data_IF_340694482857
#
_entry.id   IF_340694482857
#
_cell.length_a   1.000
_cell.length_b   1.000
_cell.length_c   1.000
_cell.angle_alpha   90.00
_cell.angle_beta   90.00
_cell.angle_gamma   90.00
#
_symmetry.space_group_name_H-M   'P 1'
#
loop_
_entity.id
_entity.type
_entity.pdbx_description
1 polymer ?
#
# COMPACT_ATOMS: atom_id res chain seq x y z
N UNK A 1 -5.96 -14.53 -35.37
CA UNK A 1 -7.26 -13.58 -35.28
C UNK A 1 -7.52 -13.88 -34.41
N UNK A 2 -6.99 -13.92 -33.12
CA UNK A 2 -7.30 -14.18 -31.55
C UNK A 2 -6.84 -12.60 -30.87
N UNK A 3 -7.26 -11.56 -31.18
CA UNK A 3 -5.85 -10.77 -30.31
C UNK A 3 -7.02 -9.16 -30.37
N UNK A 4 -7.92 -8.87 -30.30
CA UNK A 4 -8.73 -7.63 -30.02
C UNK A 4 -9.76 -8.10 -29.39
N UNK A 5 -10.79 -8.97 -29.49
CA UNK A 5 -11.70 -9.06 -28.61
C UNK A 5 -11.24 -9.62 -27.30
N UNK A 6 -10.53 -10.56 -26.85
CA UNK A 6 -9.36 -10.55 -26.00
C UNK A 6 -9.11 -9.37 -25.26
N UNK A 7 -8.22 -8.77 -25.74
CA UNK A 7 -7.59 -7.25 -25.55
C UNK A 7 -8.69 -6.67 -24.88
N UNK A 8 -9.42 -6.08 -25.90
CA UNK A 8 -10.87 -5.30 -25.20
C UNK A 8 -11.65 -5.85 -24.93
N UNK A 9 -12.02 -7.24 -24.17
CA UNK A 9 -12.58 -7.44 -22.61
C UNK A 9 -11.59 -7.60 -21.34
N UNK A 10 -10.14 -7.26 -21.45
CA UNK A 10 -8.90 -7.42 -20.67
C UNK A 10 -8.93 -5.78 -20.52
N UNK A 11 -8.65 -4.68 -21.41
CA UNK A 11 -9.42 -3.61 -21.15
C UNK A 11 -10.28 -3.05 -20.20
N UNK A 12 -11.35 -3.79 -20.39
CA UNK A 12 -13.20 -3.56 -19.65
C UNK A 12 -12.69 -4.07 -18.44
N UNK A 13 -12.59 -4.92 -18.12
CA UNK A 13 -12.08 -6.21 -16.97
C UNK A 13 -11.49 -4.95 -15.98
N UNK A 14 -10.06 -4.36 -16.11
CA UNK A 14 -9.05 -3.68 -16.42
C UNK A 14 -9.37 -1.94 -15.70
N UNK A 15 -10.60 -1.70 -16.66
CA UNK A 15 -11.67 -0.46 -16.45
C UNK A 15 -12.70 -0.71 -15.58
N UNK A 16 -12.73 -1.88 -14.64
CA UNK A 16 -13.94 -2.16 -14.32
C UNK A 16 -14.05 -0.95 -13.11
N UNK A 17 -14.90 -0.11 -12.88
CA UNK A 17 -14.93 0.04 -11.94
C UNK A 17 -15.81 0.33 -10.14
N UNK A 18 -16.09 -1.35 -10.74
CA UNK A 18 -16.81 -2.04 -9.32
C UNK A 18 -16.04 -2.05 -8.07
N UNK A 19 -14.83 -1.31 -7.92
CA UNK A 19 -14.28 -1.29 -6.54
C UNK A 19 -14.41 0.01 -5.76
N UNK A 20 -15.46 0.94 -6.44
CA UNK A 20 -16.28 1.84 -6.07
C UNK A 20 -17.24 1.15 -4.89
N UNK A 21 -17.56 -0.18 -4.61
CA UNK A 21 -17.79 -0.43 -3.11
C UNK A 21 -17.35 0.11 -2.03
N UNK A 22 -18.01 0.74 -1.15
CA UNK A 22 -17.15 1.28 0.05
C UNK A 22 -16.16 0.20 0.61
N UNK A 23 -14.97 0.35 0.71
CA UNK A 23 -14.42 -0.38 1.18
C UNK A 23 -14.45 -0.26 3.12
N UNK A 24 -15.10 -1.73 3.33
CA UNK A 24 -15.06 -1.38 4.58
C UNK A 24 -14.22 -1.31 5.73
N UNK A 25 -14.20 -0.16 6.60
CA UNK A 25 -13.31 -0.06 7.35
C UNK A 25 -12.25 -1.08 7.67
N UNK A 26 -11.07 -0.88 7.49
CA UNK A 26 -10.47 -2.36 7.99
C UNK A 26 -10.10 -1.61 9.56
N UNK A 27 -10.35 -2.59 10.14
CA UNK A 27 -9.51 -2.40 11.83
C UNK A 27 -8.09 -3.03 12.15
N UNK A 28 -7.59 -2.93 13.01
CA UNK A 28 -6.53 -3.08 13.57
C UNK A 28 -5.95 -4.48 13.75
N UNK A 29 -7.16 -4.72 14.55
CA UNK A 29 -7.46 -6.12 14.52
C UNK A 29 -7.51 -7.69 13.60
N UNK A 30 -8.18 -7.12 12.80
CA UNK A 30 -8.26 -7.63 11.21
C UNK A 30 -6.74 -7.58 10.83
N UNK A 31 -6.05 -6.44 10.65
CA UNK A 31 -4.54 -6.60 10.25
C UNK A 31 -3.82 -7.76 11.14
N UNK A 32 -3.86 -7.13 12.24
CA UNK A 32 -3.35 -8.49 13.18
C UNK A 32 -3.73 -9.46 13.08
N UNK A 33 -4.62 -10.02 11.96
CA UNK A 33 -5.58 -11.82 12.72
C UNK A 33 -4.58 -12.67 11.56
N UNK A 34 -4.07 -13.80 12.08
CA UNK A 34 -3.28 -14.30 11.30
C UNK A 34 -4.04 -15.06 9.98
N UNK A 35 -3.41 -15.50 8.83
CA UNK A 35 -4.07 -15.79 8.18
C UNK A 35 -4.97 -15.14 7.38
N UNK A 36 -4.95 -13.55 7.94
CA UNK A 36 -5.29 -12.46 6.88
C UNK A 36 -5.27 -12.17 5.53
N UNK A 37 -5.62 -11.79 4.33
CA UNK A 37 -5.03 -11.52 3.02
C UNK A 37 -4.44 -10.50 2.98
N UNK A 38 -3.94 -9.38 4.27
CA UNK A 38 -3.03 -8.92 4.22
C UNK A 38 -1.43 -9.48 4.24
N UNK A 39 -0.48 -8.93 3.44
CA UNK A 39 0.51 -8.88 3.68
C UNK A 39 1.34 -8.28 4.09
N UNK A 40 2.94 -7.68 4.72
CA UNK A 40 3.59 -7.20 5.53
C UNK A 40 4.76 -6.81 4.71
N UNK A 41 4.99 -5.64 4.25
CA UNK A 41 6.21 -4.96 3.98
C UNK A 41 6.97 -4.02 4.41
N UNK A 42 8.31 -3.73 4.00
CA UNK A 42 8.99 -2.84 5.02
C UNK A 42 10.08 -2.55 3.70
N UNK A 43 9.57 -0.84 3.97
CA UNK A 43 9.88 0.56 3.27
C UNK A 43 10.99 1.46 4.39
N UNK A 44 12.18 1.20 3.59
CA UNK A 44 13.65 2.41 4.08
C UNK A 44 13.66 4.01 3.26
N UNK A 45 12.74 4.51 3.76
CA UNK A 45 12.85 5.77 2.80
C UNK A 45 13.82 7.13 3.24
N UNK A 46 14.71 7.74 2.48
CA UNK A 46 15.34 8.84 2.68
C UNK A 46 15.09 9.96 2.65
N UNK A 47 14.59 10.73 3.21
CA UNK A 47 13.73 11.88 2.85
C UNK A 47 15.02 12.74 2.19
N UNK A 48 13.97 13.81 1.56
CA UNK A 48 14.82 14.75 0.60
C UNK A 48 14.47 16.30 1.70
N UNK A 49 15.23 17.27 1.10
CA UNK A 49 14.61 18.74 1.39
C UNK A 49 13.20 18.72 2.29
N UNK A 50 12.17 18.28 1.07
CA UNK A 50 11.31 18.63 1.14
C UNK A 50 10.24 17.95 2.17
N UNK A 51 11.08 16.37 2.40
CA UNK A 51 10.39 15.45 3.04
C UNK A 51 10.53 14.13 2.41
N UNK A 52 9.62 13.39 2.83
CA UNK A 52 8.94 11.79 2.36
C UNK A 52 8.20 11.62 0.83
N UNK A 53 7.64 12.77 0.50
CA UNK A 53 6.77 11.93 -0.58
C UNK A 53 5.72 11.44 -0.08
N UNK A 54 5.31 11.51 0.96
CA UNK A 54 3.62 10.54 1.03
C UNK A 54 3.07 11.55 2.06
N UNK A 55 1.71 11.00 2.28
CA UNK A 55 0.99 11.81 3.42
C UNK A 55 -0.01 10.94 3.80
N UNK A 56 0.22 10.53 5.46
CA UNK A 56 -0.77 9.87 6.18
C UNK A 56 -1.69 10.37 6.70
N UNK A 57 -2.90 9.42 6.54
CA UNK A 57 -4.46 10.07 7.27
C UNK A 57 -4.76 8.51 8.19
N UNK A 58 -5.83 8.52 8.43
CA UNK A 58 -6.48 7.86 9.88
C UNK A 58 -6.28 8.02 10.93
N UNK A 59 -6.89 7.09 11.57
CA UNK A 59 -7.37 7.37 12.92
C UNK A 59 -6.60 6.20 14.05
N UNK A 60 -7.32 4.54 13.20
CA UNK A 60 -6.66 3.68 13.67
C UNK A 60 -7.30 2.64 12.85
N UNK A 61 -6.54 2.09 12.10
CA UNK A 61 -5.05 1.78 11.68
C UNK A 61 -4.70 3.56 10.70
N UNK A 62 -3.73 3.80 10.70
CA UNK A 62 -3.39 4.97 9.88
C UNK A 62 -3.07 4.68 8.21
N UNK A 63 -3.29 5.30 7.71
CA UNK A 63 -2.86 4.49 6.04
C UNK A 63 -2.41 5.71 5.06
N UNK A 64 -1.92 5.25 4.25
CA UNK A 64 -0.57 6.06 3.01
C UNK A 64 -1.92 6.66 2.10
N UNK A 65 -2.56 8.08 2.16
CA UNK A 65 -3.46 8.44 1.65
C UNK A 65 -2.98 9.09 -0.19
N UNK A 66 -1.51 9.43 -0.09
CA UNK A 66 -1.21 9.65 -1.19
C UNK A 66 0.13 9.49 -1.17
N UNK A 67 0.60 9.04 -2.71
CA UNK A 67 2.31 8.94 -2.73
C UNK A 67 2.74 9.87 -3.69
N UNK A 68 3.72 10.56 -3.88
CA UNK A 68 4.18 11.89 -5.00
C UNK A 68 4.99 11.14 -5.85
N UNK A 69 4.52 11.16 -6.38
CA UNK A 69 4.94 10.47 -8.22
C UNK A 69 6.54 10.80 -7.93
N UNK A 70 7.62 9.83 -8.20
CA UNK A 70 8.91 9.73 -8.32
C UNK A 70 9.78 10.81 -7.41
N UNK A 71 9.02 10.75 -6.26
CA UNK A 71 9.06 11.13 -4.88
C UNK A 71 10.06 10.14 -4.00
N UNK A 72 10.73 10.57 -2.73
CA UNK A 72 11.57 9.23 -2.29
C UNK A 72 10.59 8.16 -1.69
N UNK A 73 9.60 7.89 -1.07
CA UNK A 73 8.47 7.03 -0.85
C UNK A 73 8.20 6.32 -2.12
N UNK A 74 7.91 6.74 -3.55
CA UNK A 74 7.74 6.14 -4.70
C UNK A 74 8.31 5.19 -5.11
N UNK A 75 10.19 6.08 -5.08
CA UNK A 75 11.15 5.44 -5.37
C UNK A 75 11.56 3.88 -4.24
N UNK A 76 10.98 4.36 -3.14
CA UNK A 76 10.88 3.00 -2.16
C UNK A 76 10.01 2.18 -2.98
N UNK A 77 8.28 1.89 -3.31
CA UNK A 77 7.93 1.05 -3.68
C UNK A 77 6.48 1.26 -2.76
N UNK A 78 6.65 2.55 -2.31
CA UNK A 78 5.25 3.02 -1.40
C UNK A 78 3.97 3.35 -2.23
N UNK A 79 3.10 2.70 -1.68
CA UNK A 79 1.86 2.99 -2.35
C UNK A 79 0.46 3.12 -1.75
N UNK A 80 -0.70 3.61 -2.10
CA UNK A 80 -1.66 4.34 -1.36
C UNK A 80 -2.47 3.21 -1.22
N UNK A 81 -3.11 3.39 0.01
CA UNK A 81 -3.57 2.49 0.73
C UNK A 81 -3.05 1.45 1.35
N UNK A 82 -2.08 1.35 1.66
CA UNK A 82 -1.29 0.34 2.62
C UNK A 82 -1.58 1.18 3.99
N UNK A 83 -1.53 0.19 5.24
CA UNK A 83 -1.97 0.28 6.52
C UNK A 83 -0.20 0.60 7.08
N UNK A 84 -0.02 1.62 7.83
CA UNK A 84 1.23 1.60 8.54
C UNK A 84 0.90 0.92 10.19
N UNK A 85 1.69 0.02 10.29
CA UNK A 85 1.81 -0.83 10.88
C UNK A 85 3.26 -0.47 12.28
N UNK A 86 4.26 0.24 12.03
CA UNK A 86 5.16 0.89 12.77
C UNK A 86 5.75 2.05 11.66
N UNK A 87 6.45 2.70 12.47
CA UNK A 87 7.42 3.49 12.16
C UNK A 87 8.91 3.32 13.29
N UNK A 88 9.84 3.15 12.42
CA UNK A 88 10.97 3.26 13.13
C UNK A 88 11.47 1.85 14.06
N UNK A 89 10.47 0.77 13.74
CA UNK A 89 10.13 -0.29 14.90
C UNK A 89 9.15 0.12 16.03
N UNK A 90 9.01 1.18 16.42
CA UNK A 90 7.80 1.75 16.86
C UNK A 90 6.44 1.21 16.79
N UNK A 91 5.44 0.35 16.89
CA UNK A 91 3.94 -0.19 16.72
C UNK A 91 3.18 1.38 16.95
N UNK A 92 2.00 1.27 15.44
CA UNK A 92 1.36 2.46 15.14
C UNK A 92 -0.04 2.56 15.26
N UNK A 93 -0.03 1.33 15.05
CA UNK A 93 -1.80 0.42 14.49
C UNK A 93 -2.89 1.06 15.23
N UNK A 94 -2.62 1.68 16.78
CA UNK A 94 -3.81 2.21 17.25
C UNK A 94 -3.61 3.99 17.73
N UNK A 95 -2.53 4.34 16.78
CA UNK A 95 -2.40 5.37 17.12
C UNK A 95 -3.07 6.10 15.73
N UNK A 96 -3.23 7.30 16.04
CA UNK A 96 -3.62 8.35 14.87
C UNK A 96 -2.74 9.35 14.31
N UNK A 97 -3.11 9.79 13.29
CA UNK A 97 -2.14 10.42 12.25
C UNK A 97 -1.57 11.44 12.74
N UNK A 98 -1.95 12.06 13.91
CA UNK A 98 -1.37 13.23 14.44
C UNK A 98 -0.05 12.66 15.20
N UNK A 99 0.12 11.52 15.63
CA UNK A 99 0.36 10.83 16.68
C UNK A 99 2.13 10.31 15.76
N UNK A 100 1.29 9.73 14.45
CA UNK A 100 2.37 8.81 13.62
C UNK A 100 2.94 9.86 12.73
N UNK A 101 2.23 11.31 12.56
CA UNK A 101 3.24 12.26 11.39
C UNK A 101 4.47 12.71 12.75
N UNK A 102 3.95 13.17 14.16
CA UNK A 102 4.74 13.55 14.92
C UNK A 102 6.13 12.28 14.78
N UNK A 103 5.92 11.41 15.05
CA UNK A 103 6.98 10.15 15.28
C UNK A 103 8.23 10.35 14.00
N UNK A 104 7.28 10.75 12.61
CA UNK A 104 8.16 11.05 11.66
C UNK A 104 8.47 12.00 11.40
N UNK A 105 8.15 12.93 11.84
CA UNK A 105 8.56 14.81 11.46
C UNK A 105 9.68 14.55 12.26
N UNK A 106 9.81 14.53 13.50
CA UNK A 106 10.42 14.71 14.73
C UNK A 106 11.73 13.86 14.53
N UNK A 107 11.40 12.48 13.71
CA UNK A 107 12.60 11.59 14.06
C UNK A 107 14.19 11.79 12.75
N UNK A 108 14.72 10.67 12.49
CA UNK A 108 15.72 10.50 11.45
C UNK A 108 15.24 11.12 10.10
N UNK A 109 15.90 11.32 9.27
CA UNK A 109 15.72 11.78 7.80
C UNK A 109 15.36 10.80 7.40
N UNK A 110 15.64 9.08 7.93
CA UNK A 110 15.85 7.89 6.94
C UNK A 110 14.63 7.41 7.89
N UNK A 111 13.37 6.99 7.34
CA UNK A 111 12.04 5.94 8.11
C UNK A 111 11.97 4.66 7.97
N UNK A 112 11.87 3.86 8.72
CA UNK A 112 11.73 2.68 8.33
C UNK A 112 10.17 2.49 8.62
N UNK A 113 9.26 1.93 7.30
CA UNK A 113 7.84 1.91 8.01
C UNK A 113 7.71 0.40 7.79
N UNK A 114 7.06 -0.08 8.64
CA UNK A 114 6.45 -1.36 7.64
C UNK A 114 4.73 -1.14 7.10
N UNK A 115 4.47 -1.59 6.86
CA UNK A 115 2.73 -1.42 6.32
C UNK A 115 2.27 -2.67 6.08
N UNK A 116 1.15 -2.63 5.74
CA UNK A 116 0.60 -4.27 5.28
C UNK A 116 -0.55 -3.42 4.22
N UNK A 117 -0.84 -4.51 3.37
CA UNK A 117 -1.61 -4.37 2.04
C UNK A 117 -2.18 -5.22 1.70
N UNK A 118 -3.34 -5.61 0.44
CA UNK A 118 -4.30 -6.91 0.94
C UNK A 118 -3.37 -7.14 -0.41
N UNK A 119 -2.95 -8.66 -0.51
CA UNK A 119 -2.86 -9.45 -1.35
C UNK A 119 -3.31 -9.49 -2.94
N UNK A 120 -2.46 -8.39 -3.46
CA UNK A 120 -3.33 -8.56 -4.68
C UNK A 120 -3.38 -10.02 -5.49
N UNK A 121 -4.66 -11.04 -5.24
CA UNK A 121 -5.12 -12.14 -5.82
C UNK A 121 -4.65 -11.99 -7.71
N UNK A 122 -4.71 -11.43 -8.43
CA UNK A 122 -4.26 -11.27 -9.64
C UNK A 122 -2.72 -11.22 -10.64
N UNK A 123 -1.62 -11.18 -9.25
CA UNK A 123 -0.46 -11.46 -9.53
C UNK A 123 0.15 -12.58 -9.82
N UNK A 124 -0.93 -13.60 -9.13
CA UNK A 124 -0.54 -14.96 -8.82
C UNK A 124 -0.56 -15.69 -10.41
N UNK A 125 -1.94 -15.52 -11.17
CA UNK A 125 -2.72 -15.45 -12.47
C UNK A 125 -1.83 -15.65 -13.52
N UNK A 126 -1.28 -14.25 -13.66
CA UNK A 126 -0.24 -13.77 -14.60
C UNK A 126 1.02 -14.51 -14.83
N UNK A 127 1.12 -15.08 -13.52
CA UNK A 127 2.80 -15.59 -13.65
C UNK A 127 2.18 -17.12 -14.19
N UNK A 128 1.10 -17.73 -13.64
CA UNK A 128 0.89 -19.00 -14.28
C UNK A 128 0.02 -18.59 -15.84
N UNK A 129 -0.24 -18.04 -16.38
CA UNK A 129 -0.81 -17.57 -17.71
C UNK A 129 1.08 -17.30 -18.85
N UNK A 130 1.71 -16.65 -17.94
CA UNK A 130 3.05 -16.60 -18.68
C UNK A 130 4.29 -18.07 -18.69
N UNK A 131 3.34 -18.96 -18.11
CA UNK A 131 3.91 -20.25 -17.69
C UNK A 131 3.44 -21.29 -18.58
N UNK A 132 1.81 -20.75 -19.09
CA UNK A 132 1.42 -21.78 -19.81
C UNK A 132 1.25 -21.62 -21.56
N UNK A 133 2.30 -20.55 -21.48
CA UNK A 133 2.30 -19.64 -22.93
C UNK A 133 3.93 -20.44 -23.45
N UNK A 134 4.60 -20.91 -23.20
CA UNK A 134 5.93 -21.36 -23.25
C UNK A 134 5.86 -22.89 -23.94
#
# INVERSE_FOLDING_TARGET
MANIAVICVVSYIYTSPLSLVLRRPVSTEELQTPGSPYIKKTFTIVGDAVGWGFVVRGKQPCYIQAVEPFGPAAVAGMKVRQFVVSVNGLNVLDLDYRTVSHLILTGPRTVVMEVMEERDHWEEEEMQLTQESN
#
